data_IF_136990078630
#
_entry.id   IF_136990078630
#
_cell.length_a   1.000
_cell.length_b   1.000
_cell.length_c   1.000
_cell.angle_alpha   90.00
_cell.angle_beta   90.00
_cell.angle_gamma   90.00
#
_symmetry.space_group_name_H-M   'P 1'
#
loop_
_entity.id
_entity.type
_entity.pdbx_description
1 polymer ?
#
# COMPACT_ATOMS: atom_id res chain seq x y z
N UNK A 1 -14.60 -10.75 7.80
CA UNK A 1 -13.36 -11.21 7.22
C UNK A 1 -13.87 -11.41 5.43
N UNK A 2 -13.51 -10.26 4.97
CA UNK A 2 -13.67 -11.00 3.11
C UNK A 2 -13.23 -12.52 2.56
N UNK A 3 -14.75 -13.01 2.21
CA UNK A 3 -14.26 -14.36 1.69
C UNK A 3 -13.80 -14.27 0.40
N UNK A 4 -12.58 -14.60 -0.08
CA UNK A 4 -12.18 -14.52 -1.52
C UNK A 4 -12.40 -15.65 -2.17
N UNK A 5 -12.63 -16.18 -3.46
CA UNK A 5 -12.15 -17.48 -4.03
C UNK A 5 -10.75 -17.37 -4.28
N UNK A 6 -10.04 -18.81 -4.38
CA UNK A 6 -8.79 -19.33 -4.46
C UNK A 6 -8.40 -18.65 -5.62
N UNK A 7 -9.13 -18.38 -6.69
CA UNK A 7 -8.58 -17.83 -8.01
C UNK A 7 -8.50 -16.33 -7.06
N UNK A 8 -8.85 -15.33 -7.12
CA UNK A 8 -8.72 -14.49 -6.56
C UNK A 8 -7.81 -14.11 -5.49
N UNK A 9 -7.58 -14.64 -5.10
CA UNK A 9 -6.33 -14.76 -4.06
C UNK A 9 -5.39 -14.44 -4.79
N UNK A 10 -5.03 -15.44 -5.57
CA UNK A 10 -3.66 -15.76 -6.10
C UNK A 10 -3.57 -14.69 -7.54
N UNK A 11 -4.66 -14.17 -7.30
CA UNK A 11 -4.61 -12.78 -8.28
C UNK A 11 -4.17 -11.66 -7.89
N UNK A 12 -4.06 -11.56 -6.39
CA UNK A 12 -3.82 -10.58 -5.67
C UNK A 12 -2.38 -10.01 -5.91
N UNK A 13 -2.05 -8.56 -5.84
CA UNK A 13 -0.95 -7.87 -5.91
C UNK A 13 0.16 -8.64 -4.99
N UNK A 14 1.62 -8.91 -5.55
CA UNK A 14 2.49 -9.40 -4.82
C UNK A 14 3.05 -8.49 -3.41
N UNK A 15 3.59 -8.35 -2.44
CA UNK A 15 4.29 -7.81 -1.69
C UNK A 15 5.56 -7.43 -1.89
N UNK A 16 6.57 -8.08 -2.76
CA UNK A 16 7.39 -7.56 -3.59
C UNK A 16 7.21 -6.27 -4.22
N UNK A 17 6.23 -6.43 -5.56
CA UNK A 17 5.65 -5.62 -6.19
C UNK A 17 5.27 -3.89 -5.25
N UNK A 18 5.00 -3.91 -4.33
CA UNK A 18 4.83 -3.07 -3.72
C UNK A 18 5.87 -2.41 -3.14
N UNK A 19 6.90 -3.40 -2.37
CA UNK A 19 8.22 -2.91 -1.67
C UNK A 19 9.21 -2.64 -2.98
N UNK A 20 9.41 -2.81 -4.25
CA UNK A 20 10.42 -2.79 -4.76
C UNK A 20 9.74 -2.12 -5.82
N UNK A 21 11.04 -1.30 -6.84
CA UNK A 21 10.24 -0.29 -8.22
C UNK A 21 11.06 -1.32 -9.01
N UNK A 22 10.54 -1.01 -10.44
CA UNK A 22 10.80 -1.33 -11.62
C UNK A 22 12.59 -1.17 -11.41
N UNK A 23 13.97 -1.00 -11.06
CA UNK A 23 14.79 -0.91 -10.98
C UNK A 23 15.47 -1.79 -9.35
N UNK A 24 14.69 -2.88 -8.76
CA UNK A 24 14.83 -3.32 -7.76
C UNK A 24 15.38 -2.76 -6.57
N UNK A 25 15.26 -1.62 -6.46
CA UNK A 25 14.98 -0.43 -5.40
C UNK A 25 13.95 -0.87 -4.60
N UNK A 26 14.34 -0.50 -3.15
CA UNK A 26 13.12 -1.08 -2.04
C UNK A 26 12.76 0.36 -1.33
N UNK A 27 11.27 0.09 -1.73
CA UNK A 27 10.28 1.67 -1.56
C UNK A 27 9.48 1.16 -0.63
N UNK A 28 9.52 1.37 0.47
CA UNK A 28 8.11 0.81 1.52
C UNK A 28 7.27 1.71 1.28
N UNK A 29 7.66 2.94 0.64
CA UNK A 29 6.31 3.53 0.84
C UNK A 29 5.02 3.56 0.57
N UNK A 30 4.70 3.28 -0.30
CA UNK A 30 4.10 2.73 -1.26
C UNK A 30 2.89 1.60 -0.57
N UNK A 31 3.61 0.50 -0.09
CA UNK A 31 3.04 -0.17 0.91
C UNK A 31 2.15 0.31 2.17
N UNK A 32 2.64 1.93 2.44
CA UNK A 32 1.92 2.79 3.79
C UNK A 32 1.25 3.62 2.70
N UNK A 33 1.81 4.32 1.50
CA UNK A 33 0.65 4.89 1.29
C UNK A 33 -0.16 4.88 -0.15
N UNK A 34 0.10 3.71 -1.04
CA UNK A 34 -0.50 3.24 -1.98
C UNK A 34 -1.68 2.37 -2.10
N UNK A 35 -1.25 1.23 -0.99
CA UNK A 35 -2.67 0.38 -0.20
C UNK A 35 -3.33 1.01 0.11
N UNK A 36 -4.38 0.74 0.00
CA UNK A 36 -5.43 0.60 0.42
C UNK A 36 -6.22 0.41 1.93
N UNK A 37 -7.15 0.87 2.36
CA UNK A 37 -7.74 0.08 4.05
C UNK A 37 -8.04 -0.92 3.00
N UNK A 38 -7.87 -2.14 3.76
CA UNK A 38 -8.84 -3.54 3.22
C UNK A 38 -8.59 -3.98 2.04
N UNK A 39 -7.33 -3.27 1.51
CA UNK A 39 -6.94 -4.26 0.44
C UNK A 39 -5.66 -4.99 0.98
N UNK A 40 -5.67 -6.52 -0.24
CA UNK A 40 -4.72 -7.31 0.39
C UNK A 40 -3.34 -7.88 -1.09
N UNK A 41 -2.55 -7.96 0.03
CA UNK A 41 -1.25 -8.17 -0.60
C UNK A 41 -1.09 -10.03 -0.52
N UNK A 42 -0.59 -10.66 -1.48
CA UNK A 42 -0.16 -11.88 -1.16
C UNK A 42 1.11 -12.11 -0.97
N UNK A 43 1.90 -12.97 0.12
CA UNK A 43 2.86 -13.50 0.36
C UNK A 43 3.05 -14.92 -0.46
N UNK A 44 3.65 -15.22 -1.38
CA UNK A 44 3.97 -16.30 -1.79
C UNK A 44 5.40 -17.08 -0.88
N UNK A 45 5.42 -17.97 0.02
CA UNK A 45 6.12 -19.05 0.00
C UNK A 45 7.13 -19.95 -0.69
N UNK A 46 6.50 -20.58 -1.99
CA UNK A 46 6.59 -21.62 -2.83
C UNK A 46 8.09 -21.68 -3.29
N UNK A 47 8.39 -20.15 -3.37
CA UNK A 47 9.46 -20.21 -4.07
C UNK A 47 10.78 -20.67 -3.35
N UNK A 48 11.39 -21.44 -2.53
CA UNK A 48 12.54 -21.66 -1.72
C UNK A 48 14.05 -21.68 -2.66
N UNK A 49 15.24 -21.11 -2.24
CA UNK A 49 16.26 -21.57 -2.53
C UNK A 49 16.90 -22.50 -2.24
N UNK A 50 18.37 -22.54 -2.88
CA UNK A 50 19.06 -22.89 -1.33
C UNK A 50 20.79 -23.13 -2.04
N UNK A 51 21.78 -22.83 -1.40
CA UNK A 51 23.18 -22.79 -1.88
C UNK A 51 23.79 -23.78 -1.38
N UNK A 52 25.01 -24.57 -2.23
CA UNK A 52 25.81 -25.14 -1.35
C UNK A 52 27.05 -24.59 -1.64
N UNK A 53 27.81 -24.95 -0.18
CA UNK A 53 29.02 -23.82 -0.41
C UNK A 53 29.96 -25.06 0.64
N UNK A 54 31.49 -24.58 -0.14
CA UNK A 54 32.59 -25.14 0.89
C UNK A 54 33.03 -24.91 2.40
N UNK A 55 32.71 -25.68 2.82
CA UNK A 55 33.60 -24.63 4.24
C UNK A 55 34.94 -25.50 4.67
N UNK A 56 36.03 -25.18 4.55
CA UNK A 56 37.12 -25.81 5.61
C UNK A 56 36.77 -25.84 7.21
N UNK A 57 36.77 -26.64 7.49
CA UNK A 57 37.14 -27.00 9.53
C UNK A 57 37.95 -25.92 10.35
N UNK A 58 38.09 -25.24 11.24
CA UNK A 58 39.00 -25.09 11.86
C UNK A 58 39.04 -25.63 12.92
N UNK A 59 39.93 -26.38 13.80
CA UNK A 59 41.25 -26.23 13.36
C UNK A 59 42.19 -27.11 12.60
N UNK A 60 42.58 -27.11 11.40
CA UNK A 60 43.72 -27.77 10.50
C UNK A 60 43.43 -28.98 10.16
N UNK A 61 41.64 -29.12 9.48
CA UNK A 61 41.34 -30.42 9.25
C UNK A 61 41.53 -30.04 7.46
N UNK A 62 42.43 -31.25 6.95
CA UNK A 62 42.11 -31.26 5.44
C UNK A 62 40.87 -31.65 4.89
N UNK A 63 39.68 -32.02 5.98
CA UNK A 63 38.32 -32.29 4.96
C UNK A 63 37.94 -30.91 4.81
N UNK A 64 37.20 -30.68 3.25
CA UNK A 64 35.77 -29.70 2.83
C UNK A 64 34.56 -30.28 3.58
N UNK A 65 33.84 -29.38 4.51
CA UNK A 65 32.84 -29.85 4.71
C UNK A 65 31.88 -29.12 3.76
N UNK A 66 31.14 -29.81 2.99
CA UNK A 66 29.66 -29.19 2.30
C UNK A 66 28.74 -28.96 3.33
N UNK A 67 28.49 -27.38 2.64
CA UNK A 67 27.35 -26.82 3.90
C UNK A 67 26.20 -26.27 3.23
N UNK A 68 24.97 -26.70 2.87
CA UNK A 68 23.87 -26.62 2.07
C UNK A 68 23.29 -25.55 3.15
N UNK A 69 22.74 -24.35 2.35
CA UNK A 69 22.16 -23.20 2.82
C UNK A 69 20.79 -23.14 2.45
N UNK A 70 19.53 -23.14 3.11
CA UNK A 70 17.96 -22.83 2.18
C UNK A 70 17.64 -21.38 2.54
N UNK A 71 17.48 -20.97 1.68
CA UNK A 71 16.81 -19.43 1.84
C UNK A 71 15.16 -19.64 1.45
N UNK A 72 14.58 -18.66 2.19
CA UNK A 72 13.05 -17.98 1.84
C UNK A 72 12.88 -17.23 1.04
N UNK A 73 11.37 -17.98 0.32
CA UNK A 73 10.79 -16.91 -1.06
C UNK A 73 11.63 -15.50 -1.01
N UNK A 74 11.54 -14.71 -2.20
CA UNK A 74 11.72 -13.42 -2.14
C UNK A 74 11.06 -12.33 -1.55
N UNK A 75 9.13 -13.01 -1.50
CA UNK A 75 7.94 -12.30 -0.66
C UNK A 75 8.46 -12.30 0.63
N UNK A 76 8.87 -13.49 1.16
CA UNK A 76 9.26 -13.85 2.93
C UNK A 76 10.58 -12.93 2.72
N UNK A 77 11.69 -12.68 1.93
CA UNK A 77 12.52 -11.41 2.39
C UNK A 77 11.89 -9.97 2.14
N UNK A 78 10.95 -9.74 1.16
CA UNK A 78 10.92 -8.36 1.26
C UNK A 78 9.36 -8.03 2.69
N UNK A 79 8.82 -9.30 3.30
CA UNK A 79 8.15 -9.03 4.29
C UNK A 79 9.55 -8.53 5.32
N UNK A 80 10.28 -9.53 5.49
CA UNK A 80 11.23 -9.52 6.53
C UNK A 80 12.34 -7.75 6.43
N UNK A 81 12.71 -7.43 5.16
CA UNK A 81 13.04 -6.15 5.04
C UNK A 81 12.08 -5.10 5.36
N UNK A 82 10.65 -5.11 5.07
CA UNK A 82 9.51 -4.26 5.72
C UNK A 82 9.70 -4.53 7.30
N UNK A 83 9.37 -5.37 7.68
CA UNK A 83 9.74 -5.29 9.51
C UNK A 83 10.61 -5.40 10.07
N UNK A 84 11.95 -5.12 9.41
CA UNK A 84 12.89 -4.65 10.43
C UNK A 84 13.47 -3.43 9.69
N UNK A 85 13.16 -2.69 8.73
CA UNK A 85 13.24 -1.26 8.53
C UNK A 85 13.76 -0.60 9.15
N UNK A 86 15.22 -0.33 9.25
CA UNK A 86 15.62 0.60 10.17
C UNK A 86 16.29 2.32 9.55
N UNK A 87 15.72 2.21 7.84
CA UNK A 87 16.36 3.20 7.13
C UNK A 87 15.24 4.34 6.96
N UNK A 88 15.74 5.71 7.09
CA UNK A 88 14.95 6.56 7.20
C UNK A 88 13.98 6.49 5.77
N UNK A 89 12.41 6.92 5.41
CA UNK A 89 11.71 6.91 4.76
C UNK A 89 11.15 8.35 4.30
N UNK A 90 10.76 8.28 2.90
CA UNK A 90 9.97 9.71 2.77
C UNK A 90 8.40 9.22 2.50
N UNK A 91 8.13 10.03 3.68
CA UNK A 91 6.60 9.85 3.74
C UNK A 91 6.13 11.79 3.52
N UNK A 92 4.76 12.11 3.27
CA UNK A 92 3.55 12.62 3.65
C UNK A 92 3.90 13.33 4.91
N UNK A 93 4.13 14.02 5.50
CA UNK A 93 3.56 14.40 7.05
C UNK A 93 2.34 15.61 7.08
N UNK A 94 1.38 14.81 8.01
CA UNK A 94 -0.05 15.61 8.39
C UNK A 94 0.01 17.11 8.51
N UNK A 95 1.05 17.40 9.53
CA UNK A 95 0.95 18.50 10.62
C UNK A 95 2.54 19.17 9.51
N UNK A 96 3.12 18.96 8.99
CA UNK A 96 3.85 19.65 8.35
C UNK A 96 3.64 20.05 6.46
N UNK A 97 2.64 19.29 6.11
CA UNK A 97 2.02 19.77 4.84
C UNK A 97 3.52 19.49 4.10
N UNK A 98 3.60 18.48 4.08
CA UNK A 98 4.61 18.34 2.96
C UNK A 98 5.45 17.40 3.16
N UNK A 99 6.19 16.46 1.92
CA UNK A 99 6.76 15.12 2.48
C UNK A 99 7.81 15.53 3.33
N UNK A 100 8.22 14.33 3.85
CA UNK A 100 9.00 14.73 5.12
C UNK A 100 9.82 12.99 5.23
N UNK A 101 11.07 13.33 6.16
CA UNK A 101 11.96 11.88 6.28
C UNK A 101 11.49 11.56 7.23
N UNK A 102 10.70 10.51 7.59
CA UNK A 102 10.52 9.84 8.68
C UNK A 102 11.43 8.69 9.06
N UNK A 103 11.70 8.55 10.38
CA UNK A 103 12.06 7.56 11.16
C UNK A 103 11.47 6.42 11.68
N UNK A 104 11.53 5.28 11.32
CA UNK A 104 10.95 4.26 12.14
C UNK A 104 11.15 3.66 13.21
N UNK A 105 10.32 3.75 14.31
CA UNK A 105 10.48 3.81 15.80
C UNK A 105 10.64 1.48 15.81
N UNK A 106 12.12 1.30 16.45
CA UNK A 106 12.14 0.20 16.99
C UNK A 106 10.97 -0.81 17.62
N UNK A 107 10.15 -0.27 17.76
CA UNK A 107 8.67 -0.88 18.42
C UNK A 107 7.52 -1.43 17.54
N UNK A 108 8.66 -2.35 17.07
CA UNK A 108 8.05 -3.83 16.55
C UNK A 108 7.09 -4.23 17.57
N UNK A 109 5.63 -4.44 17.81
CA UNK A 109 4.86 -5.18 18.85
C UNK A 109 4.31 -6.49 18.11
N UNK A 110 5.67 -7.19 17.69
CA UNK A 110 4.75 -8.52 17.44
C UNK A 110 4.42 -9.19 18.10
N UNK A 111 3.40 -9.18 18.71
CA UNK A 111 2.58 -9.78 19.78
C UNK A 111 2.89 -11.82 20.00
N UNK A 112 3.80 -11.54 20.64
CA UNK A 112 4.30 -13.38 21.18
C UNK A 112 2.89 -13.51 22.27
N UNK A 113 2.22 -13.97 22.23
CA UNK A 113 1.26 -14.67 22.90
C UNK A 113 1.85 -15.92 23.42
N UNK A 114 3.25 -16.70 24.23
CA UNK A 114 3.27 -17.77 24.64
C UNK A 114 2.65 -18.53 25.56
N UNK A 115 2.44 -19.29 25.90
CA UNK A 115 1.53 -19.99 26.63
C UNK A 115 2.33 -20.76 27.57
N UNK A 116 3.02 -20.44 29.07
CA UNK A 116 3.67 -21.17 29.89
C UNK A 116 2.68 -21.73 30.54
N UNK A 117 2.72 -23.43 30.45
CA UNK A 117 2.11 -24.52 31.64
C UNK A 117 3.20 -24.26 32.43
N UNK A 118 2.81 -23.93 33.83
CA UNK A 118 3.26 -23.82 34.97
C UNK A 118 2.38 -24.50 36.06
N UNK A 119 3.44 -25.49 36.78
CA UNK A 119 2.46 -26.07 37.95
C UNK A 119 2.89 -25.36 39.37
N UNK A 120 1.53 -25.17 39.90
CA UNK A 120 1.72 -24.35 41.26
C UNK A 120 2.05 -25.20 42.14
N UNK A 121 2.39 -24.45 43.21
CA UNK A 121 2.22 -24.94 44.98
C UNK A 121 2.03 -26.48 45.24
N UNK A 122 1.24 -26.89 44.36
CA UNK A 122 0.41 -28.24 44.44
C UNK A 122 0.23 -29.11 43.47
N UNK A 123 1.14 -28.82 42.15
CA UNK A 123 1.21 -29.29 41.20
C UNK A 123 0.47 -29.29 40.13
N UNK A 124 -0.61 -28.36 40.16
CA UNK A 124 -1.76 -28.62 39.13
C UNK A 124 -1.04 -27.20 38.03
N UNK A 125 -1.36 -28.16 36.89
CA UNK A 125 -0.54 -27.59 35.58
C UNK A 125 -1.78 -26.45 35.09
N UNK A 126 -1.61 -24.95 35.45
CA UNK A 126 -2.15 -23.87 35.11
C UNK A 126 -1.18 -23.01 33.97
N UNK A 127 -2.19 -22.58 32.62
CA UNK A 127 -1.11 -21.78 31.93
C UNK A 127 -1.12 -20.52 31.60
N UNK A 128 0.03 -19.55 31.65
CA UNK A 128 0.54 -18.33 31.89
C UNK A 128 0.69 -17.79 30.79
N UNK A 129 0.04 -16.86 29.86
CA UNK A 129 0.55 -15.63 28.73
C UNK A 129 1.70 -14.98 29.20
N UNK A 130 3.04 -14.94 28.10
CA UNK A 130 3.53 -13.98 28.49
C UNK A 130 4.67 -13.41 27.14
N UNK A 131 4.53 -12.20 27.14
CA UNK A 131 5.12 -11.82 26.23
C UNK A 131 6.76 -11.74 25.79
N UNK A 132 6.85 -12.28 24.41
CA UNK A 132 8.74 -12.38 24.21
C UNK A 132 8.96 -11.58 23.33
N UNK A 133 10.08 -11.14 22.88
CA UNK A 133 10.95 -10.44 22.40
C UNK A 133 10.94 -11.20 20.92
N UNK A 134 11.09 -10.84 19.67
CA UNK A 134 10.89 -11.44 18.57
C UNK A 134 12.60 -11.14 17.86
N UNK A 135 13.79 -10.34 18.29
CA UNK A 135 15.23 -10.25 18.16
C UNK A 135 15.95 -11.05 17.89
N UNK A 136 15.78 -12.24 18.65
CA UNK A 136 16.38 -13.54 18.70
C UNK A 136 15.44 -14.68 17.90
N UNK A 137 15.84 -14.59 16.43
CA UNK A 137 15.24 -15.36 15.43
C UNK A 137 14.43 -16.92 16.10
N UNK A 138 13.30 -16.96 16.02
CA UNK A 138 12.84 -17.82 17.05
C UNK A 138 12.13 -19.33 15.98
N UNK A 139 11.49 -20.56 16.61
CA UNK A 139 10.83 -21.32 15.42
C UNK A 139 9.49 -21.60 16.25
N UNK A 140 8.43 -21.58 15.12
CA UNK A 140 7.23 -21.73 15.14
C UNK A 140 7.09 -22.59 16.37
N UNK A 141 5.76 -22.51 17.41
CA UNK A 141 5.77 -23.12 18.21
C UNK A 141 5.47 -24.25 17.91
N UNK A 142 5.29 -25.50 19.10
CA UNK A 142 5.40 -27.03 18.39
C UNK A 142 6.65 -27.84 17.95
N UNK A 143 7.47 -27.04 17.31
CA UNK A 143 8.84 -27.37 16.66
C UNK A 143 9.74 -28.30 17.70
N UNK A 144 9.83 -29.31 17.44
CA UNK A 144 11.02 -30.24 18.17
C UNK A 144 12.31 -29.61 17.20
N UNK A 145 13.19 -29.29 18.08
CA UNK A 145 14.24 -28.87 17.42
C UNK A 145 15.41 -29.62 17.72
N UNK A 146 14.69 -31.04 18.37
CA UNK A 146 16.23 -32.18 18.54
C UNK A 146 16.51 -32.46 17.62
N UNK A 147 17.64 -32.51 17.09
CA UNK A 147 18.62 -32.75 15.89
C UNK A 147 19.27 -33.95 16.05
N UNK A 148 18.20 -35.25 15.85
CA UNK A 148 18.23 -36.71 15.06
C UNK A 148 18.84 -36.91 14.02
N UNK A 149 19.81 -37.40 13.68
CA UNK A 149 21.33 -37.69 12.61
C UNK A 149 20.07 -38.36 11.65
N UNK A 150 19.21 -39.38 12.06
CA UNK A 150 18.36 -40.31 11.40
C UNK A 150 17.43 -39.74 10.82
N UNK A 151 16.55 -38.43 11.27
CA UNK A 151 15.42 -37.81 11.15
C UNK A 151 16.02 -37.47 9.48
N UNK A 152 14.89 -37.22 8.55
CA UNK A 152 14.94 -36.46 7.28
C UNK A 152 15.30 -35.00 7.66
N UNK A 153 16.02 -34.39 6.56
CA UNK A 153 16.38 -33.11 5.95
C UNK A 153 15.16 -32.38 6.43
N UNK A 154 15.18 -31.10 7.49
CA UNK A 154 13.94 -30.54 7.46
C UNK A 154 14.48 -28.99 7.32
N UNK A 155 13.83 -28.20 6.60
CA UNK A 155 13.94 -26.84 6.27
C UNK A 155 13.27 -25.81 7.54
N UNK A 156 13.40 -25.24 8.03
CA UNK A 156 12.80 -24.63 9.20
C UNK A 156 12.57 -23.09 8.90
N UNK A 157 11.82 -22.46 9.41
CA UNK A 157 11.61 -21.05 9.05
C UNK A 157 12.04 -20.31 10.34
N UNK A 158 13.03 -19.35 10.41
CA UNK A 158 13.80 -18.20 11.35
C UNK A 158 13.04 -17.07 11.41
N UNK A 159 12.32 -16.50 12.45
CA UNK A 159 12.20 -15.03 12.30
C UNK A 159 13.26 -14.34 11.66
N UNK A 160 13.46 -13.38 11.23
CA UNK A 160 14.18 -12.12 10.91
C UNK A 160 15.20 -12.44 10.21
N UNK A 161 15.49 -13.77 9.71
CA UNK A 161 16.32 -14.71 9.03
C UNK A 161 16.06 -14.75 7.41
N UNK A 162 16.92 -14.67 6.32
CA UNK A 162 16.66 -14.79 5.35
C UNK A 162 16.99 -16.66 4.38
N UNK A 163 18.10 -16.86 6.17
CA UNK A 163 18.17 -17.89 5.51
C UNK A 163 17.54 -18.85 6.77
N UNK A 164 17.21 -20.78 6.26
CA UNK A 164 16.42 -20.97 7.11
C UNK A 164 17.22 -21.91 7.92
N UNK A 165 16.79 -22.60 9.49
CA UNK A 165 17.63 -23.65 9.54
C UNK A 165 17.19 -25.03 9.36
N UNK A 166 18.81 -25.78 9.45
CA UNK A 166 18.19 -27.20 9.11
C UNK A 166 18.80 -28.19 9.86
N UNK A 167 17.66 -28.86 10.02
CA UNK A 167 17.53 -29.76 11.44
C UNK A 167 17.58 -31.22 10.50
N UNK A 168 17.83 -32.70 10.88
CA UNK A 168 17.97 -33.66 10.96
C UNK A 168 19.45 -34.23 10.05
N UNK A 169 19.08 -34.83 9.26
CA UNK A 169 20.59 -35.69 8.54
C UNK A 169 21.04 -34.38 7.49
N UNK A 170 22.43 -33.72 7.92
CA UNK A 170 23.03 -32.87 7.41
C UNK A 170 24.31 -33.58 6.20
N UNK A 171 24.39 -34.78 5.95
CA UNK A 171 25.11 -35.46 5.40
C UNK A 171 24.28 -35.74 4.23
N UNK A 172 23.27 -34.90 3.50
CA UNK A 172 22.39 -35.63 2.67
C UNK A 172 22.26 -34.47 1.02
N UNK A 173 22.54 -34.94 0.12
CA UNK A 173 22.65 -34.60 -1.29
C UNK A 173 21.45 -33.89 -1.39
N UNK A 174 21.76 -32.35 -2.57
CA UNK A 174 20.74 -31.48 -3.05
C UNK A 174 19.33 -31.89 -3.55
N UNK A 175 19.33 -33.17 -3.99
CA UNK A 175 17.55 -33.92 -4.38
C UNK A 175 16.96 -33.78 -3.29
N UNK A 176 17.11 -33.94 -2.08
CA UNK A 176 16.30 -34.45 -0.75
C UNK A 176 15.57 -33.49 0.00
N UNK A 177 16.03 -32.05 -0.04
CA UNK A 177 15.13 -31.05 0.48
C UNK A 177 13.98 -30.68 0.02
N UNK A 178 12.95 -30.83 0.86
CA UNK A 178 11.39 -31.15 0.53
C UNK A 178 10.76 -29.36 0.70
N UNK A 179 11.12 -28.93 -0.84
CA UNK A 179 10.65 -27.25 -0.91
C UNK A 179 9.16 -26.72 0.29
N UNK A 180 8.50 -28.21 -0.23
CA UNK A 180 7.07 -27.92 0.07
C UNK A 180 6.92 -27.86 1.55
N UNK A 181 7.31 -28.75 2.40
CA UNK A 181 7.45 -28.59 3.88
C UNK A 181 8.03 -27.24 4.70
N UNK A 182 9.50 -26.79 3.65
CA UNK A 182 10.21 -25.84 3.91
C UNK A 182 8.89 -24.25 3.86
N UNK A 183 8.81 -24.48 2.54
CA UNK A 183 7.62 -23.22 1.89
C UNK A 183 6.39 -23.17 3.14
N UNK A 184 5.65 -24.50 3.88
CA UNK A 184 4.88 -24.25 4.96
C UNK A 184 4.98 -24.25 6.28
N UNK A 185 6.35 -24.06 6.11
CA UNK A 185 7.20 -24.05 7.99
C UNK A 185 7.25 -22.56 8.36
N UNK A 186 7.86 -21.67 6.60
CA UNK A 186 7.18 -20.22 6.79
C UNK A 186 5.87 -19.97 7.15
N UNK A 187 4.85 -20.41 5.86
CA UNK A 187 3.86 -19.80 6.72
C UNK A 187 2.82 -20.00 7.62
N UNK A 188 3.65 -21.01 8.50
CA UNK A 188 3.13 -21.00 9.80
C UNK A 188 3.99 -20.58 10.91
N UNK A 189 5.20 -20.45 10.55
CA UNK A 189 5.91 -19.26 11.47
C UNK A 189 5.74 -17.87 11.07
N UNK A 190 5.57 -17.40 10.08
CA UNK A 190 4.54 -16.19 9.62
C UNK A 190 3.36 -15.68 10.38
N UNK A 191 2.43 -17.05 10.14
CA UNK A 191 1.10 -16.32 10.61
C UNK A 191 1.30 -16.64 12.32
N UNK A 192 1.97 -17.21 13.11
CA UNK A 192 2.17 -17.00 14.46
C UNK A 192 2.70 -15.58 14.85
N UNK A 193 3.72 -15.55 14.46
CA UNK A 193 4.41 -14.44 14.80
C UNK A 193 4.20 -13.29 14.56
N UNK A 194 3.74 -12.66 13.24
CA UNK A 194 3.25 -11.61 12.64
C UNK A 194 2.20 -11.49 12.16
N UNK A 195 0.92 -12.34 12.74
CA UNK A 195 -0.64 -12.16 12.63
C UNK A 195 -1.27 -10.56 12.80
N UNK A 196 -0.29 -9.75 13.58
CA UNK A 196 -0.81 -8.50 13.88
C UNK A 196 0.58 -7.37 14.01
N UNK A 197 0.36 -6.54 12.78
CA UNK A 197 1.52 -6.00 12.45
C UNK A 197 1.40 -4.13 12.82
N UNK A 198 1.68 -3.42 13.63
CA UNK A 198 1.87 -2.43 13.92
C UNK A 198 3.36 -1.88 13.52
N UNK A 199 3.42 -0.37 12.78
CA UNK A 199 4.69 0.40 12.42
C UNK A 199 4.28 1.27 12.50
N UNK A 200 5.42 2.24 13.29
CA UNK A 200 5.18 3.72 13.70
C UNK A 200 6.58 4.22 13.12
N UNK A 201 6.51 5.68 12.49
CA UNK A 201 6.98 6.11 11.98
C UNK A 201 7.14 7.44 12.23
N UNK A 202 7.99 8.59 12.63
CA UNK A 202 8.53 9.53 13.22
C UNK A 202 8.94 10.87 12.39
N UNK A 203 8.05 12.34 12.22
CA UNK A 203 8.45 12.94 11.21
C UNK A 203 10.06 13.29 12.30
N UNK A 204 10.57 13.86 10.95
CA UNK A 204 12.37 14.13 11.31
C UNK A 204 12.55 15.67 12.10
N UNK A 205 11.00 16.55 11.57
CA UNK A 205 11.27 17.99 11.99
C UNK A 205 10.66 17.99 13.48
N UNK A 206 9.54 17.29 13.49
CA UNK A 206 8.68 17.40 15.12
C UNK A 206 8.40 15.80 15.17
N UNK A 207 8.83 15.42 16.69
CA UNK A 207 8.61 14.11 17.15
C UNK A 207 7.05 14.07 17.89
N UNK A 208 6.18 14.87 17.26
CA UNK A 208 4.86 14.76 17.77
C UNK A 208 4.13 14.19 16.20
N UNK A 209 4.63 14.47 15.48
CA UNK A 209 4.18 14.14 14.26
C UNK A 209 4.54 12.63 13.77
N UNK A 210 3.72 11.95 13.61
CA UNK A 210 3.46 10.35 13.49
C UNK A 210 3.21 9.89 12.50
N UNK A 211 3.34 8.54 11.70
CA UNK A 211 2.66 7.94 10.89
C UNK A 211 2.64 6.76 11.29
N UNK A 212 1.62 6.03 11.14
CA UNK A 212 1.33 4.54 12.34
C UNK A 212 0.60 3.72 11.16
N UNK A 213 1.32 2.32 10.76
CA UNK A 213 0.04 1.88 9.52
C UNK A 213 -0.22 0.73 10.19
N UNK A 214 -1.45 -0.22 10.33
CA UNK A 214 -2.01 -1.32 11.30
C UNK A 214 -1.91 -2.33 9.92
N UNK A 215 -1.57 -3.27 9.81
CA UNK A 215 -1.49 -4.72 9.15
C UNK A 215 -2.03 -6.24 9.99
N UNK A 216 -2.69 -6.92 9.25
CA UNK A 216 -3.16 -7.87 9.80
C UNK A 216 -2.33 -9.39 8.38
N UNK A 217 -1.75 -10.39 8.96
CA UNK A 217 -1.34 -11.15 8.14
C UNK A 217 -2.60 -12.56 8.49
N UNK A 218 -3.26 -12.84 7.72
CA UNK A 218 -3.79 -14.29 7.63
C UNK A 218 -3.34 -15.14 6.49
N UNK A 219 -3.35 -16.58 7.04
CA UNK A 219 -3.47 -17.89 6.04
C UNK A 219 -4.20 -17.60 5.10
N UNK A 220 -4.08 -17.57 3.82
CA UNK A 220 -4.60 -17.75 2.66
C UNK A 220 -5.89 -18.45 2.63
N UNK A 221 -5.22 -19.69 2.97
CA UNK A 221 -6.79 -20.79 3.46
C UNK A 221 -7.49 -20.60 4.00
N UNK A 222 -7.26 -19.83 5.36
CA UNK A 222 -8.31 -19.31 6.12
C UNK A 222 -9.21 -18.22 5.98
N UNK A 223 -8.60 -17.15 4.69
CA UNK A 223 -9.72 -16.38 4.17
C UNK A 223 -10.09 -16.67 2.83
N UNK A 224 -9.85 -18.21 2.45
CA UNK A 224 -10.67 -18.55 1.23
C UNK A 224 -11.90 -19.01 1.48
N UNK A 225 -13.06 -18.92 0.64
CA UNK A 225 -14.37 -19.00 0.69
C UNK A 225 -14.72 -20.69 0.46
N UNK A 226 -14.35 -21.04 -0.63
CA UNK A 226 -14.23 -22.39 -1.30
C UNK A 226 -13.10 -23.15 -1.06
N UNK A 227 -13.09 -23.66 -0.02
CA UNK A 227 -12.91 -24.98 0.24
C UNK A 227 -12.65 -26.25 -0.17
N UNK A 228 -12.38 -26.39 -1.24
CA UNK A 228 -12.85 -27.64 -2.18
C UNK A 228 -12.04 -27.59 -2.68
N UNK A 229 -10.98 -29.14 -2.42
CA UNK A 229 -9.78 -29.47 -2.69
C UNK A 229 -9.98 -29.08 -4.66
N UNK A 230 -8.70 -27.94 -5.49
CA UNK A 230 -9.06 -27.38 -6.37
C UNK A 230 -7.47 -27.26 -6.41
N UNK A 231 -6.24 -27.20 -7.56
CA UNK A 231 -5.05 -27.22 -7.59
C UNK A 231 -4.80 -25.87 -7.27
N UNK A 232 -6.20 -24.61 -7.27
CA UNK A 232 -5.80 -23.80 -6.82
C UNK A 232 -5.52 -23.31 -5.63
N UNK A 233 -6.74 -24.30 -4.58
CA UNK A 233 -6.51 -24.53 -3.11
C UNK A 233 -5.28 -24.83 -2.40
N UNK A 234 -5.00 -25.98 -3.26
CA UNK A 234 -3.62 -26.65 -2.97
C UNK A 234 -2.88 -25.46 -2.69
N UNK A 235 -2.28 -24.33 -3.47
CA UNK A 235 -1.59 -23.35 -3.69
C UNK A 235 -1.25 -22.58 -2.53
N UNK A 236 -2.89 -22.50 -2.02
CA UNK A 236 -3.09 -21.53 -1.24
C UNK A 236 -2.35 -22.07 0.10
N UNK A 237 -1.89 -23.07 0.29
CA UNK A 237 -1.51 -23.91 1.88
C UNK A 237 0.12 -23.03 2.31
N UNK A 238 0.83 -22.56 0.60
CA UNK A 238 2.28 -21.96 0.93
C UNK A 238 1.83 -20.15 0.69
N UNK A 239 0.70 -20.07 0.61
CA UNK A 239 0.30 -18.46 0.63
C UNK A 239 -0.27 -17.77 1.90
N UNK A 240 0.14 -16.24 2.06
CA UNK A 240 -0.49 -15.73 2.95
C UNK A 240 -0.71 -14.72 2.39
N UNK A 241 -1.90 -13.88 3.31
CA UNK A 241 -2.14 -12.14 3.00
C UNK A 241 -2.25 -11.13 3.52
N UNK A 242 -1.54 -10.19 3.78
CA UNK A 242 -1.40 -9.39 4.23
C UNK A 242 -2.19 -8.24 4.02
N UNK A 243 -3.16 -7.65 4.90
CA UNK A 243 -4.29 -6.66 4.53
C UNK A 243 -3.87 -5.07 5.52
N UNK A 244 -3.67 -4.31 4.88
CA UNK A 244 -3.85 -2.85 5.71
C UNK A 244 -5.38 -2.90 6.17
N UNK A 245 -5.23 -2.66 7.93
CA UNK A 245 -6.96 -2.39 8.48
C UNK A 245 -6.39 -0.56 9.30
N UNK A 246 -5.37 -0.07 9.04
CA UNK A 246 -5.85 0.81 9.72
C UNK A 246 -4.61 2.07 9.60
N UNK A 247 -4.58 3.69 9.52
CA UNK A 247 -3.34 4.04 9.97
C UNK A 247 -3.70 5.60 10.30
N UNK A 248 -2.66 6.16 11.07
CA UNK A 248 -2.86 7.08 11.55
C UNK A 248 -1.52 8.13 11.04
N UNK A 249 -2.27 9.24 10.75
CA UNK A 249 -3.20 9.86 10.17
C UNK A 249 -3.65 9.21 8.82
N UNK A 250 -5.37 9.77 8.77
CA UNK A 250 -6.16 9.03 7.68
C UNK A 250 -5.51 9.46 6.27
N UNK A 251 -5.85 8.14 5.28
CA UNK A 251 -5.18 8.16 3.84
C UNK A 251 -5.85 9.69 3.40
N UNK A 252 -7.08 9.69 3.77
CA UNK A 252 -7.30 11.38 3.15
C UNK A 252 -6.45 12.73 3.97
N UNK A 253 -6.31 12.51 5.23
CA UNK A 253 -5.12 13.83 5.84
C UNK A 253 -3.73 13.52 5.12
N UNK A 254 -3.52 12.36 4.58
CA UNK A 254 -2.08 12.32 3.74
C UNK A 254 -2.32 13.10 2.39
N UNK A 255 -3.32 13.00 2.13
CA UNK A 255 -3.52 13.10 0.77
C UNK A 255 -4.09 14.98 0.78
N UNK A 256 -4.13 15.26 1.81
CA UNK A 256 -4.91 16.86 1.83
C UNK A 256 -4.10 17.80 1.32
N UNK A 257 -2.56 17.47 1.75
CA UNK A 257 -2.10 18.28 1.65
C UNK A 257 -1.43 19.13 -0.04
N UNK A 258 -1.53 18.04 -1.00
CA UNK A 258 -1.02 18.16 -2.38
C UNK A 258 -2.02 19.28 -3.08
N UNK A 259 -3.56 18.97 -2.41
CA UNK A 259 -4.81 19.78 -2.83
C UNK A 259 -4.62 21.35 -1.92
N UNK A 260 -4.06 21.45 -0.89
CA UNK A 260 -4.23 22.43 -0.24
C UNK A 260 -3.90 24.10 -0.46
N UNK A 261 -2.96 23.90 -1.58
CA UNK A 261 -2.84 24.94 -2.71
C UNK A 261 -4.06 25.53 -3.43
N UNK A 262 -5.19 24.71 -3.25
CA UNK A 262 -5.96 25.05 -4.39
C UNK A 262 -7.14 25.54 -3.68
N UNK A 263 -7.18 25.77 -1.81
CA UNK A 263 -8.10 26.69 -1.57
C UNK A 263 -7.62 28.04 -1.59
N UNK A 264 -6.77 28.61 -2.35
CA UNK A 264 -6.42 29.38 -3.32
C UNK A 264 -7.59 30.38 -4.73
N UNK A 265 -8.19 29.20 -4.57
CA UNK A 265 -9.21 29.14 -5.72
C UNK A 265 -10.44 28.34 -5.92
N UNK A 266 -10.99 27.02 -4.74
CA UNK A 266 -11.63 26.36 -5.31
C UNK A 266 -12.50 27.20 -3.97
N UNK A 267 -13.87 26.84 -3.90
CA UNK A 267 -14.37 27.07 -2.69
C UNK A 267 -15.29 26.27 -1.83
N UNK A 268 -15.01 26.13 -0.05
CA UNK A 268 -15.01 25.72 0.86
C UNK A 268 -15.26 23.88 0.45
N UNK A 269 -16.63 24.26 -0.45
CA UNK A 269 -17.68 22.90 -0.66
C UNK A 269 -17.10 22.19 -1.88
N UNK A 270 -16.18 23.20 -2.88
CA UNK A 270 -15.53 22.11 -3.62
C UNK A 270 -14.13 21.61 -3.23
N UNK A 271 -13.39 22.02 -2.50
CA UNK A 271 -12.25 21.63 -1.73
C UNK A 271 -12.66 20.45 -1.14
N UNK A 272 -13.69 20.57 -0.22
CA UNK A 272 -14.35 19.48 0.62
C UNK A 272 -14.42 18.09 -0.39
N UNK A 273 -15.29 18.43 -1.74
CA UNK A 273 -15.17 17.19 -2.83
C UNK A 273 -13.64 17.08 -3.73
N UNK A 274 -13.09 17.63 -3.72
CA UNK A 274 -11.75 17.45 -3.78
C UNK A 274 -10.90 16.36 -2.92
N UNK A 275 -11.13 16.79 -1.39
CA UNK A 275 -10.92 16.04 -0.73
C UNK A 275 -11.07 14.37 -0.32
N UNK A 276 -12.78 14.31 -0.89
CA UNK A 276 -13.56 13.24 -0.58
C UNK A 276 -13.49 12.60 -2.35
N UNK A 277 -13.25 13.15 -3.07
CA UNK A 277 -12.78 12.27 -4.31
C UNK A 277 -11.24 11.31 -4.16
N UNK A 278 -10.29 12.19 -3.52
CA UNK A 278 -8.64 11.69 -3.30
C UNK A 278 -9.26 10.47 -2.37
N UNK A 279 -9.65 10.73 -1.17
CA UNK A 279 -10.31 9.44 -0.08
C UNK A 279 -10.86 8.23 -0.63
N UNK A 280 -12.04 8.65 -1.44
CA UNK A 280 -12.85 7.38 -2.04
C UNK A 280 -12.17 6.82 -2.83
N UNK A 281 -11.00 7.04 -3.82
CA UNK A 281 -10.33 6.87 -4.86
C UNK A 281 -9.03 5.79 -3.84
N UNK A 282 -8.65 6.39 -2.41
CA UNK A 282 -7.62 5.62 -1.82
C UNK A 282 -8.63 4.55 -1.13
N UNK A 283 -9.54 4.93 -0.81
CA UNK A 283 -10.50 3.82 -0.39
C UNK A 283 -10.91 2.24 -1.50
N UNK A 284 -10.53 2.58 -2.56
CA UNK A 284 -11.01 2.04 -3.94
C UNK A 284 -12.14 2.07 -4.40
N UNK A 285 -12.74 3.19 -3.99
CA UNK A 285 -13.61 3.46 -4.62
C UNK A 285 -13.76 4.66 -6.31
N UNK A 286 -13.76 3.52 -7.13
CA UNK A 286 -13.44 4.67 -8.65
C UNK A 286 -14.42 5.21 -9.08
N UNK A 287 -15.79 5.10 -9.06
CA UNK A 287 -17.21 5.51 -9.45
C UNK A 287 -17.13 6.63 -8.91
N UNK A 288 -17.36 6.48 -7.48
CA UNK A 288 -17.64 7.53 -6.53
C UNK A 288 -16.32 8.49 -6.28
N UNK A 289 -15.33 8.13 -6.66
CA UNK A 289 -14.28 9.39 -6.64
C UNK A 289 -14.25 10.27 -8.24
N UNK A 290 -14.84 9.74 -8.83
CA UNK A 290 -14.98 10.13 -10.08
C UNK A 290 -16.36 11.09 -10.36
N UNK A 291 -17.09 10.97 -9.69
CA UNK A 291 -18.35 11.34 -9.15
C UNK A 291 -17.91 13.01 -8.38
N UNK A 292 -16.94 12.96 -7.39
CA UNK A 292 -16.59 14.01 -6.95
C UNK A 292 -15.42 15.16 -8.02
N UNK A 293 -14.76 14.46 -8.85
CA UNK A 293 -14.32 15.62 -9.62
C UNK A 293 -15.07 15.64 -10.58
N UNK A 294 -16.21 15.39 -11.26
CA UNK A 294 -17.03 15.94 -12.26
C UNK A 294 -18.02 17.33 -11.47
N UNK A 295 -18.27 16.58 -10.01
CA UNK A 295 -18.62 18.36 -9.20
C UNK A 295 -17.95 19.38 -9.48
N UNK A 296 -16.43 18.96 -8.94
CA UNK A 296 -15.46 20.21 -9.14
C UNK A 296 -15.13 20.77 -10.71
N UNK A 297 -15.68 19.78 -11.68
CA UNK A 297 -15.15 20.31 -12.86
C UNK A 297 -16.40 21.49 -13.63
N UNK A 298 -17.84 20.51 -12.96
CA UNK A 298 -18.61 21.60 -13.32
C UNK A 298 -18.95 23.03 -12.64
N UNK A 299 -18.69 22.47 -11.07
CA UNK A 299 -18.33 24.32 -10.19
C UNK A 299 -17.74 25.27 -11.34
N UNK A 300 -16.28 24.49 -11.47
CA UNK A 300 -15.23 25.65 -12.09
C UNK A 300 -16.14 26.13 -13.40
N UNK A 301 -16.90 24.96 -14.12
CA UNK A 301 -17.62 26.01 -15.27
C UNK A 301 -18.35 26.64 -14.79
N UNK A 302 -19.34 26.82 -13.61
CA UNK A 302 -20.28 27.63 -12.99
C UNK A 302 -19.60 28.96 -12.75
N UNK A 303 -18.46 28.61 -12.03
CA UNK A 303 -17.70 30.35 -11.70
C UNK A 303 -17.61 30.63 -13.01
N UNK A 304 -17.05 30.38 -14.02
CA UNK A 304 -16.46 31.01 -15.24
C UNK A 304 -17.95 32.06 -15.49
N UNK A 305 -19.10 30.80 -15.90
CA UNK A 305 -20.20 31.35 -16.04
C UNK A 305 -21.11 32.65 -14.99
N UNK A 306 -20.36 32.04 -14.18
CA UNK A 306 -21.34 33.81 -12.88
C UNK A 306 -20.33 35.00 -13.01
N UNK A 307 -18.56 34.73 -14.19
CA UNK A 307 -18.39 35.77 -14.19
C UNK A 307 -18.50 36.41 -15.49
N UNK A 308 -18.67 35.54 -16.51
CA UNK A 308 -19.67 35.94 -17.85
C UNK A 308 -21.15 36.42 -17.70
N UNK A 309 -21.57 36.10 -17.36
CA UNK A 309 -23.24 36.87 -16.86
C UNK A 309 -23.15 38.38 -16.68
N UNK A 310 -22.18 38.78 -16.40
CA UNK A 310 -21.57 40.36 -16.09
C UNK A 310 -21.36 40.99 -17.29
N UNK A 311 -20.79 40.07 -18.23
CA UNK A 311 -20.48 40.91 -19.28
C UNK A 311 -22.24 41.43 -20.41
N UNK A 312 -21.88 42.58 -21.24
CA UNK A 312 -23.00 43.27 -21.93
C UNK A 312 -22.84 42.18 -23.02
N UNK A 313 -21.92 41.31 -23.69
CA UNK A 313 -21.96 40.30 -24.77
C UNK A 313 -23.14 38.80 -24.27
N UNK A 314 -23.24 39.09 -22.92
CA UNK A 314 -23.90 37.51 -22.57
C UNK A 314 -25.48 37.31 -22.99
N UNK A 315 -25.62 36.15 -23.76
CA UNK A 315 -26.84 35.74 -23.66
C UNK A 315 -26.81 34.43 -23.35
N UNK A 316 -28.52 34.63 -22.36
CA UNK A 316 -28.70 33.51 -21.32
C UNK A 316 -28.93 32.40 -21.86
N UNK A 317 -30.39 32.95 -23.27
CA UNK A 317 -31.21 31.82 -23.70
C UNK A 317 -29.72 30.70 -24.68
N UNK A 318 -29.13 31.65 -25.35
CA UNK A 318 -28.02 30.98 -25.99
C UNK A 318 -27.13 30.00 -25.47
N UNK A 319 -26.89 30.33 -24.42
CA UNK A 319 -26.11 29.46 -23.22
C UNK A 319 -26.67 28.20 -22.75
N UNK A 320 -27.78 28.76 -22.26
CA UNK A 320 -28.76 27.57 -21.69
C UNK A 320 -29.31 26.00 -22.75
N UNK A 321 -29.46 26.43 -24.04
CA UNK A 321 -29.48 25.92 -25.57
C UNK A 321 -28.62 24.45 -25.71
N UNK A 322 -27.02 25.31 -25.39
CA UNK A 322 -25.58 24.48 -26.00
C UNK A 322 -25.50 23.07 -24.95
N UNK A 323 -24.79 22.38 -26.07
CA UNK A 323 -24.38 21.40 -25.05
C UNK A 323 -23.13 21.72 -24.00
N UNK A 324 -22.94 20.88 -23.08
CA UNK A 324 -21.73 21.20 -22.19
C UNK A 324 -20.42 21.76 -23.08
N UNK A 325 -20.15 21.09 -23.43
CA UNK A 325 -18.77 21.29 -24.65
C UNK A 325 -18.91 22.83 -25.14
N UNK A 326 -20.14 22.96 -26.03
CA UNK A 326 -20.57 23.91 -26.68
C UNK A 326 -20.77 25.17 -25.62
N UNK A 327 -20.82 25.06 -24.34
CA UNK A 327 -21.04 25.78 -23.23
C UNK A 327 -19.59 26.39 -22.87
N UNK A 328 -18.78 25.45 -22.72
CA UNK A 328 -17.01 25.46 -22.67
C UNK A 328 -16.56 26.73 -23.62
N UNK A 329 -16.48 26.74 -25.24
CA UNK A 329 -16.67 27.12 -25.96
C UNK A 329 -17.22 28.44 -25.91
N UNK A 330 -18.29 28.62 -25.99
CA UNK A 330 -19.27 29.66 -25.42
C UNK A 330 -18.03 30.92 -24.32
N UNK A 331 -17.92 30.33 -23.46
CA UNK A 331 -17.55 30.76 -22.25
C UNK A 331 -15.75 31.58 -22.98
N UNK A 332 -15.21 30.76 -23.11
CA UNK A 332 -13.97 30.99 -23.83
C UNK A 332 -14.04 32.00 -24.82
N UNK A 333 -14.98 31.53 -25.88
CA UNK A 333 -15.11 33.05 -26.78
C UNK A 333 -15.31 34.37 -26.13
N UNK A 334 -15.87 34.46 -24.86
CA UNK A 334 -15.88 35.75 -24.36
C UNK A 334 -14.78 36.38 -23.56
N UNK A 335 -14.03 35.51 -23.39
CA UNK A 335 -12.19 36.02 -22.63
C UNK A 335 -12.09 35.41 -21.31
N UNK A 336 -13.67 34.50 -21.14
CA UNK A 336 -12.70 33.44 -20.11
C UNK A 336 -12.23 31.90 -20.08
N UNK A 337 -10.83 32.15 -20.19
CA UNK A 337 -10.17 30.90 -20.88
C UNK A 337 -10.30 29.64 -19.28
N UNK A 338 -11.05 28.42 -19.65
CA UNK A 338 -10.98 28.19 -18.44
C UNK A 338 -10.31 26.61 -18.36
N UNK A 339 -10.12 26.25 -20.04
CA UNK A 339 -8.96 25.05 -20.39
C UNK A 339 -7.63 25.34 -20.81
N UNK A 340 -7.05 25.33 -19.99
CA UNK A 340 -5.53 25.60 -20.29
C UNK A 340 -5.20 25.06 -21.54
N UNK A 341 -4.23 25.68 -22.89
CA UNK A 341 -4.16 25.01 -23.98
C UNK A 341 -3.41 23.76 -24.15
N UNK A 342 -2.80 23.33 -23.34
CA UNK A 342 -2.00 22.44 -22.91
C UNK A 342 -3.11 20.60 -23.26
N UNK A 343 -4.18 21.08 -22.44
CA UNK A 343 -5.59 20.18 -22.49
C UNK A 343 -6.32 20.29 -23.58
N UNK A 344 -6.03 21.64 -24.88
CA UNK A 344 -6.89 21.38 -25.56
C UNK A 344 -7.02 19.98 -26.35
N UNK A 345 -6.36 19.18 -26.66
CA UNK A 345 -6.70 18.28 -27.13
C UNK A 345 -7.07 17.14 -26.73
N UNK A 346 -7.82 17.24 -25.56
CA UNK A 346 -8.82 16.37 -24.56
C UNK A 346 -9.76 17.36 -23.76
N UNK A 347 -10.18 18.31 -23.92
CA UNK A 347 -11.07 19.21 -23.57
C UNK A 347 -12.28 18.34 -23.61
N UNK A 348 -12.93 18.05 -25.09
CA UNK A 348 -14.01 17.47 -25.06
C UNK A 348 -14.40 16.12 -24.44
N UNK A 349 -13.53 15.48 -23.98
CA UNK A 349 -13.13 14.02 -24.00
C UNK A 349 -13.33 14.20 -22.11
N UNK A 350 -12.44 15.15 -21.57
CA UNK A 350 -12.53 14.97 -19.75
C UNK A 350 -13.92 15.15 -19.30
N UNK A 351 -15.20 15.47 -20.04
CA UNK A 351 -16.42 15.72 -20.08
C UNK A 351 -17.11 14.68 -20.04
N UNK A 352 -17.04 13.80 -21.13
CA UNK A 352 -17.27 12.70 -21.67
C UNK A 352 -16.89 11.34 -20.96
N UNK A 353 -15.68 11.38 -20.41
CA UNK A 353 -15.03 10.48 -19.72
C UNK A 353 -15.55 11.13 -18.29
N UNK A 354 -15.73 11.87 -17.43
CA UNK A 354 -16.10 12.23 -16.35
C UNK A 354 -17.85 11.61 -16.18
N UNK A 355 -18.51 12.15 -17.28
CA UNK A 355 -20.30 11.53 -17.17
C UNK A 355 -19.97 9.91 -17.91
N UNK A 356 -19.92 9.56 -18.23
CA UNK A 356 -19.68 8.11 -18.76
C UNK A 356 -19.10 7.42 -17.75
N UNK A 357 -17.68 8.05 -16.76
CA UNK A 357 -17.39 6.80 -15.90
C UNK A 357 -18.43 6.71 -14.59
N UNK A 358 -19.25 7.70 -14.42
CA UNK A 358 -20.51 7.31 -13.41
C UNK A 358 -21.45 6.49 -13.77
N UNK A 359 -22.23 6.16 -15.09
CA UNK A 359 -23.14 5.07 -15.42
C UNK A 359 -22.46 3.91 -16.10
N UNK A 360 -21.55 3.98 -17.09
CA UNK A 360 -20.98 2.86 -17.92
C UNK A 360 -19.81 2.36 -17.47
N UNK A 361 -18.83 2.82 -16.57
CA UNK A 361 -16.92 2.17 -16.66
C UNK A 361 -17.20 1.25 -15.08
N UNK A 362 -16.36 0.00 -15.03
CA UNK A 362 -16.46 -0.61 -14.17
C UNK A 362 -15.99 0.10 -12.99
N UNK A 363 -16.08 -0.16 -11.80
CA UNK A 363 -14.84 0.25 -10.07
C UNK A 363 -13.55 0.10 -10.77
N UNK A 364 -13.04 -0.43 -11.59
CA UNK A 364 -11.49 -1.06 -11.54
C UNK A 364 -11.13 0.10 -13.12
N UNK A 365 -12.32 0.46 -13.82
CA UNK A 365 -11.66 1.10 -14.75
C UNK A 365 -12.22 2.46 -14.77
N UNK A 366 -12.95 3.11 -13.80
CA UNK A 366 -13.11 4.28 -12.87
C UNK A 366 -11.65 4.30 -12.41
N UNK A 367 -11.09 3.57 -11.82
CA UNK A 367 -9.88 3.70 -10.75
C UNK A 367 -9.06 4.22 -11.38
N UNK A 368 -8.50 3.27 -12.94
CA UNK A 368 -7.58 3.64 -13.01
C UNK A 368 -7.38 4.83 -14.34
N UNK A 369 -8.69 5.21 -14.57
CA UNK A 369 -9.19 6.25 -15.32
C UNK A 369 -8.65 7.77 -14.51
N UNK A 370 -8.98 7.37 -12.90
CA UNK A 370 -9.17 8.61 -11.96
C UNK A 370 -7.37 9.87 -12.44
N UNK A 371 -6.01 9.25 -12.34
CA UNK A 371 -5.73 9.51 -12.19
C UNK A 371 -5.22 10.65 -13.35
N UNK A 372 -5.77 10.52 -14.15
CA UNK A 372 -5.53 11.47 -15.75
C UNK A 372 -6.76 12.52 -15.52
N UNK A 373 -7.67 12.41 -15.06
CA UNK A 373 -8.84 12.96 -14.66
C UNK A 373 -8.42 13.91 -13.61
N UNK A 374 -7.98 13.06 -12.69
CA UNK A 374 -7.16 14.70 -11.32
C UNK A 374 -6.21 15.13 -12.11
N UNK A 375 -5.31 14.99 -12.87
CA UNK A 375 -4.79 15.32 -13.47
C UNK A 375 -4.53 16.67 -14.21
N UNK A 376 -5.88 16.33 -14.76
CA UNK A 376 -6.81 17.21 -16.11
C UNK A 376 -7.19 18.46 -15.30
N UNK A 377 -7.66 18.63 -14.13
CA UNK A 377 -8.28 19.24 -12.80
C UNK A 377 -7.40 19.88 -11.97
N UNK A 378 -6.20 19.30 -11.86
CA UNK A 378 -4.99 20.07 -11.28
C UNK A 378 -4.60 21.19 -12.33
N UNK A 379 -4.40 20.99 -13.65
CA UNK A 379 -3.76 21.71 -14.25
C UNK A 379 -4.44 22.94 -14.48
N UNK A 380 -6.04 22.62 -14.41
CA UNK A 380 -6.83 23.77 -14.60
C UNK A 380 -7.04 24.79 -13.27
N UNK A 381 -6.90 24.31 -12.11
CA UNK A 381 -6.67 24.80 -10.80
C UNK A 381 -5.35 25.90 -10.34
N UNK A 382 -4.13 24.78 -11.07
CA UNK A 382 -2.96 25.67 -11.04
C UNK A 382 -3.04 26.81 -12.53
N UNK A 383 -3.52 26.85 -12.99
CA UNK A 383 -3.41 27.88 -14.05
C UNK A 383 -4.32 29.05 -13.68
N UNK A 384 -5.44 28.58 -12.46
CA UNK A 384 -6.07 29.92 -12.32
C UNK A 384 -5.57 30.52 -11.03
N UNK A 385 -4.48 29.46 -9.85
CA UNK A 385 -3.56 30.21 -9.37
C UNK A 385 -2.58 30.85 -10.00
N UNK A 386 -2.31 30.68 -11.17
CA UNK A 386 -1.02 31.34 -11.88
C UNK A 386 -2.17 32.80 -12.24
N UNK A 387 -3.09 32.83 -12.89
CA UNK A 387 -4.13 34.41 -12.97
C UNK A 387 -3.98 34.72 -11.94
N UNK A 388 -4.23 34.32 -10.62
CA UNK A 388 -4.75 35.22 -9.64
C UNK A 388 -3.55 35.94 -8.48
N UNK A 389 -2.58 35.22 -8.85
CA UNK A 389 -1.34 36.04 -8.36
C UNK A 389 -0.90 36.94 -9.30
N UNK A 390 -0.94 36.48 -10.51
CA UNK A 390 -0.60 38.18 -11.55
C UNK A 390 -1.87 39.20 -11.59
N UNK A 391 -2.66 38.50 -11.52
CA UNK A 391 -3.68 39.80 -11.33
C UNK A 391 -3.56 40.54 -9.95
N UNK A 392 -2.72 40.06 -8.97
CA UNK A 392 -2.76 40.45 -7.24
C UNK A 392 -1.59 41.56 -7.28
N UNK A 393 -0.06 40.93 -8.00
CA UNK A 393 0.66 41.58 -8.49
C UNK A 393 0.18 42.70 -9.18
N UNK A 394 -0.75 42.57 -10.41
CA UNK A 394 -0.71 43.89 -11.10
C UNK A 394 -1.55 44.84 -10.65
N UNK A 395 -2.24 44.67 -9.33
CA UNK A 395 -3.30 45.54 -8.47
C UNK A 395 -2.51 46.03 -7.12
N UNK A 396 -0.83 45.62 -7.22
CA UNK A 396 -0.26 45.97 -5.98
C UNK A 396 0.72 47.37 -6.93
N UNK A 397 1.06 47.34 -8.01
CA UNK A 397 1.93 47.86 -8.67
C UNK A 397 0.74 49.14 -8.99
N UNK A 398 -0.77 48.92 -9.12
CA UNK A 398 -1.50 50.30 -9.74
C UNK A 398 -1.67 50.82 -8.44
N UNK A 399 -1.35 50.51 -7.38
CA UNK A 399 -1.36 50.90 -6.03
C UNK A 399 -0.75 51.79 -5.66
N UNK A 400 0.35 51.82 -5.96
CA UNK A 400 1.90 52.80 -5.57
C UNK A 400 1.61 53.73 -7.53
#
# INVERSE_FOLDING_TARGET
MRHYSAKKILELPRLSHLLYDAQDNFTPEKLITDLGLYEGVLIDTSNISWKTSFRHSPPLGKDLTIVTNVYVSEEVKALHRFLFLKENIMLPCAECKRVQVFSPMITINPQQLDTITLKDNYEVPYNKTVIVPIDQGMYPAGTSTTRNIFDPLRALYCSGKDEMDLIGNQQVNEEDIDTNQAALSCVEGISQYFSELRRDFVCSLDKSHHVTAYYIIHKATAVCKDKRESDEYEKLKYCLVLEKVGQEPSMADLQMFDIEKYNKVLSSDSFRDFSMALGLHASGVGCGSLLYLRRIYETLIKNAQDKCSKLPEWDEEEYNKRRFNEKIEYLESLGEKIIPDDLSGVKDKIYGWLSKGVHELSEQASKELFPSLKYSIELILDEQIAQKEKEDKLKELKKR
#
